data_IF_885533550945
#
_entry.id   IF_885533550945
#
_cell.length_a   1.000
_cell.length_b   1.000
_cell.length_c   1.000
_cell.angle_alpha   90.00
_cell.angle_beta   90.00
_cell.angle_gamma   90.00
#
_symmetry.space_group_name_H-M   'P 1'
#
loop_
_entity.id
_entity.type
_entity.pdbx_description
1 polymer ?
#
# COMPACT_ATOMS: atom_id res chain seq x y z
N UNK A 1 3.82 24.80 -20.54
CA UNK A 1 4.71 23.13 -20.56
C UNK A 1 3.88 22.62 -20.37
N UNK A 2 3.97 21.14 -21.26
CA UNK A 2 2.72 20.41 -20.92
C UNK A 2 3.62 19.53 -19.84
N UNK A 3 2.85 18.44 -19.22
CA UNK A 3 3.50 17.63 -18.09
C UNK A 3 4.46 16.74 -18.62
N UNK A 4 5.23 16.78 -17.72
CA UNK A 4 6.68 15.75 -17.88
C UNK A 4 6.48 14.37 -16.90
N UNK A 5 6.09 13.29 -17.45
CA UNK A 5 5.94 12.10 -17.07
C UNK A 5 7.31 11.85 -16.77
N UNK A 6 7.71 11.48 -14.90
CA UNK A 6 9.06 10.80 -14.37
C UNK A 6 9.09 9.55 -15.12
N UNK A 7 10.42 9.24 -14.90
CA UNK A 7 11.08 7.88 -15.67
C UNK A 7 10.56 6.70 -14.80
N UNK A 8 10.33 5.78 -15.07
CA UNK A 8 10.07 4.46 -15.28
C UNK A 8 10.31 3.97 -13.42
N UNK A 9 11.70 4.01 -13.38
CA UNK A 9 12.39 3.84 -11.81
C UNK A 9 12.05 4.77 -10.79
N UNK A 10 12.12 5.91 -11.48
CA UNK A 10 11.78 7.03 -9.91
C UNK A 10 10.01 6.46 -9.67
N UNK A 11 8.79 6.44 -10.92
CA UNK A 11 7.54 6.66 -10.41
C UNK A 11 7.33 5.17 -9.50
N UNK A 12 7.89 4.16 -9.87
CA UNK A 12 7.93 2.94 -8.88
C UNK A 12 8.67 2.79 -7.77
N UNK A 13 9.49 3.78 -7.85
CA UNK A 13 10.21 3.61 -6.18
C UNK A 13 9.16 4.75 -5.31
N UNK A 14 8.90 5.80 -6.10
CA UNK A 14 7.77 6.71 -5.32
C UNK A 14 6.64 5.83 -5.16
N UNK A 15 5.98 5.33 -5.74
CA UNK A 15 4.83 4.34 -5.43
C UNK A 15 5.34 3.46 -4.24
N UNK A 16 6.18 2.77 -4.18
CA UNK A 16 6.63 1.90 -2.99
C UNK A 16 6.66 2.68 -1.97
N UNK A 17 6.99 3.64 -1.76
CA UNK A 17 7.52 4.78 -0.33
C UNK A 17 5.95 5.96 -0.19
N UNK A 18 4.86 5.51 -1.05
CA UNK A 18 3.72 6.61 -1.33
C UNK A 18 2.88 6.48 0.31
N UNK A 19 2.91 5.25 1.26
CA UNK A 19 2.10 4.90 2.01
C UNK A 19 3.04 5.56 3.10
N UNK A 20 3.98 5.56 3.14
CA UNK A 20 5.42 6.26 4.26
C UNK A 20 4.84 7.87 4.21
N UNK A 21 5.03 8.22 2.92
CA UNK A 21 5.05 9.97 2.28
C UNK A 21 4.33 10.23 2.71
N UNK A 22 2.78 9.50 2.80
CA UNK A 22 1.44 9.83 3.23
C UNK A 22 1.14 9.55 4.42
N UNK A 23 2.02 8.95 5.43
CA UNK A 23 1.64 8.61 6.92
C UNK A 23 2.49 9.65 7.42
N UNK A 24 3.73 10.44 7.05
CA UNK A 24 4.54 11.38 7.29
C UNK A 24 3.48 12.76 7.22
N UNK A 25 3.24 13.17 5.97
CA UNK A 25 2.61 14.09 5.88
C UNK A 25 0.55 14.44 6.84
N UNK A 26 0.34 13.10 7.18
CA UNK A 26 -0.60 13.41 8.72
C UNK A 26 0.13 13.49 9.96
N UNK A 27 1.62 13.11 10.06
CA UNK A 27 1.63 13.10 11.10
C UNK A 27 1.54 12.09 12.42
N UNK A 28 1.02 10.83 11.14
CA UNK A 28 0.98 9.36 12.13
C UNK A 28 1.88 8.55 13.29
N UNK A 29 1.60 8.22 13.87
CA UNK A 29 2.28 7.44 14.98
C UNK A 29 3.14 6.32 13.92
N UNK A 30 4.72 6.11 14.50
CA UNK A 30 5.41 5.47 13.40
C UNK A 30 5.83 4.29 14.44
N UNK A 31 5.19 3.26 14.56
CA UNK A 31 5.48 2.16 15.32
C UNK A 31 6.97 1.33 15.26
N UNK A 32 7.96 1.71 16.44
CA UNK A 32 8.83 0.67 16.28
C UNK A 32 8.52 -0.64 15.81
N UNK A 33 10.44 -0.74 15.11
CA UNK A 33 10.29 -2.61 14.86
C UNK A 33 9.84 -3.50 15.33
N UNK A 34 9.34 -4.63 14.71
CA UNK A 34 8.50 -6.06 16.23
C UNK A 34 9.97 -6.08 16.97
N UNK A 35 11.11 -6.42 16.46
CA UNK A 35 12.19 -6.81 17.17
C UNK A 35 12.56 -5.60 18.09
N UNK A 36 12.22 -3.94 17.74
CA UNK A 36 12.69 -3.20 19.26
C UNK A 36 10.87 -3.54 20.14
N UNK A 37 10.12 -3.85 19.65
CA UNK A 37 8.89 -3.94 20.16
C UNK A 37 9.16 -5.36 21.13
N UNK A 38 9.64 -6.38 20.86
CA UNK A 38 9.80 -7.24 21.62
C UNK A 38 10.87 -6.65 22.89
N UNK A 39 12.05 -6.38 22.47
CA UNK A 39 13.18 -5.88 23.44
C UNK A 39 12.54 -4.90 24.57
N UNK A 40 11.56 -3.90 23.85
CA UNK A 40 11.33 -2.81 25.31
C UNK A 40 10.07 -3.89 25.91
N UNK A 41 9.26 -4.51 25.50
CA UNK A 41 8.11 -5.60 25.82
C UNK A 41 8.79 -6.70 26.98
N UNK A 42 10.08 -7.05 26.82
CA UNK A 42 11.18 -7.98 27.84
C UNK A 42 11.68 -7.18 28.82
N UNK A 43 12.16 -5.63 28.70
CA UNK A 43 12.85 -5.42 29.64
C UNK A 43 11.91 -5.03 30.51
N UNK A 44 9.94 -4.80 30.58
CA UNK A 44 9.23 -4.15 30.97
C UNK A 44 9.45 -4.80 32.39
N UNK A 45 9.47 -5.82 32.57
CA UNK A 45 9.38 -6.08 34.60
C UNK A 45 10.49 -5.22 35.06
N UNK A 46 11.74 -5.34 34.60
CA UNK A 46 12.93 -4.66 35.35
C UNK A 46 12.61 -3.76 35.76
N UNK A 47 11.94 -2.69 34.62
CA UNK A 47 11.88 -1.01 34.46
C UNK A 47 10.68 -1.08 35.59
N UNK A 48 10.18 -1.73 35.46
CA UNK A 48 8.80 -1.59 36.53
C UNK A 48 8.90 -1.42 38.16
N UNK A 49 9.56 -2.44 38.17
CA UNK A 49 10.73 -3.10 39.64
C UNK A 49 11.43 -1.76 39.89
N UNK A 50 12.52 -1.18 39.04
CA UNK A 50 13.07 0.34 38.94
C UNK A 50 12.21 0.97 39.54
N UNK A 51 10.80 1.66 39.22
CA UNK A 51 10.30 2.72 39.11
C UNK A 51 9.25 2.35 40.20
N UNK A 52 9.05 1.47 40.69
CA UNK A 52 8.09 1.04 41.77
C UNK A 52 8.71 1.09 43.31
N UNK A 53 10.13 1.04 43.22
CA UNK A 53 11.21 0.51 44.56
C UNK A 53 11.20 2.57 44.51
N UNK A 54 11.63 2.86 43.56
CA UNK A 54 11.57 4.64 43.60
C UNK A 54 10.81 5.80 44.05
N UNK A 55 9.16 4.67 44.28
CA UNK A 55 8.22 5.45 44.73
C UNK A 55 7.86 5.32 46.25
N UNK A 56 8.75 5.98 47.03
CA UNK A 56 8.47 5.74 48.56
C UNK A 56 7.70 6.28 48.99
N UNK A 57 6.10 6.27 49.52
CA UNK A 57 5.53 6.59 50.18
C UNK A 57 3.83 5.89 50.88
N UNK A 58 3.56 6.66 52.05
CA UNK A 58 1.95 6.09 52.67
C UNK A 58 0.98 5.46 51.98
N UNK A 59 1.10 5.92 50.51
CA UNK A 59 0.20 5.75 49.46
C UNK A 59 0.43 4.66 49.17
N UNK A 60 1.40 3.83 48.41
CA UNK A 60 2.02 2.77 47.85
C UNK A 60 1.16 1.16 47.56
N UNK A 61 -0.13 1.28 48.37
CA UNK A 61 -0.62 0.28 48.98
C UNK A 61 -1.86 -0.35 48.26
N UNK A 62 -2.15 -0.02 46.75
CA UNK A 62 -2.98 -0.74 45.73
C UNK A 62 -2.19 -1.77 44.84
N UNK A 63 -2.41 -3.04 45.80
CA UNK A 63 -2.44 -4.25 44.90
C UNK A 63 -0.82 -4.64 43.75
N UNK A 64 0.35 -4.38 44.01
CA UNK A 64 1.75 -4.80 43.23
C UNK A 64 0.93 -5.72 42.70
N UNK A 65 0.78 -7.03 43.33
CA UNK A 65 0.53 -7.74 42.33
C UNK A 65 -0.91 -7.66 41.16
N UNK A 66 -1.45 -7.18 41.24
CA UNK A 66 -2.86 -7.32 40.31
C UNK A 66 -1.97 -6.17 39.02
N UNK A 67 -1.27 -5.45 39.11
CA UNK A 67 -0.77 -4.33 38.58
C UNK A 67 0.48 -5.16 38.09
N UNK A 68 1.46 -6.33 38.72
CA UNK A 68 2.21 -6.28 38.34
C UNK A 68 1.34 -7.87 37.01
N UNK A 69 0.52 -8.82 37.67
CA UNK A 69 0.09 -9.42 36.78
C UNK A 69 -0.35 -9.11 35.28
N UNK A 70 -0.93 -7.77 35.30
CA UNK A 70 -1.47 -6.77 34.31
C UNK A 70 -0.39 -6.69 33.30
N UNK A 71 0.46 -6.15 33.57
CA UNK A 71 1.65 -5.78 33.40
C UNK A 71 2.78 -6.95 32.69
N UNK A 72 2.47 -8.25 33.12
CA UNK A 72 2.92 -9.24 32.86
C UNK A 72 2.26 -10.45 31.78
N UNK A 73 1.48 -10.16 31.66
CA UNK A 73 0.19 -9.83 30.58
C UNK A 73 0.83 -9.92 28.90
N UNK A 74 1.56 -8.56 29.23
CA UNK A 74 2.45 -8.35 27.50
C UNK A 74 3.71 -9.24 27.65
N UNK A 75 4.37 -9.55 28.51
CA UNK A 75 4.88 -10.00 27.95
C UNK A 75 4.91 -11.43 28.10
N UNK A 76 3.44 -12.44 28.76
CA UNK A 76 3.67 -13.54 28.60
C UNK A 76 3.28 -13.75 26.64
N UNK A 77 2.85 -12.76 26.22
CA UNK A 77 2.95 -13.09 24.79
C UNK A 77 4.15 -13.15 23.92
N UNK A 78 5.09 -12.88 24.41
CA UNK A 78 6.70 -12.53 23.89
C UNK A 78 7.08 -14.79 23.39
N UNK A 79 6.64 -15.63 24.42
CA UNK A 79 7.00 -16.94 24.07
C UNK A 79 5.92 -17.76 23.23
N UNK A 80 5.09 -17.23 22.73
CA UNK A 80 3.55 -17.24 22.01
C UNK A 80 3.84 -17.03 20.74
N UNK A 81 4.30 -15.70 20.59
CA UNK A 81 4.58 -15.32 19.08
C UNK A 81 5.63 -15.22 18.30
N UNK A 82 5.67 -15.52 17.00
CA UNK A 82 6.87 -16.10 16.20
C UNK A 82 8.11 -14.78 16.57
N UNK A 83 9.46 -15.21 16.42
CA UNK A 83 11.02 -14.58 16.34
C UNK A 83 11.10 -14.36 14.98
N UNK A 84 10.84 -15.21 13.85
CA UNK A 84 11.42 -15.47 12.29
C UNK A 84 10.34 -15.88 12.07
N UNK A 85 10.06 -15.35 10.67
CA UNK A 85 8.60 -15.87 9.92
C UNK A 85 9.03 -15.52 8.53
N UNK A 86 8.00 -15.81 7.83
CA UNK A 86 7.29 -14.66 6.47
C UNK A 86 6.82 -12.81 6.88
N UNK A 87 6.94 -12.30 5.99
CA UNK A 87 6.87 -10.69 6.40
C UNK A 87 5.51 -10.64 7.14
N UNK A 88 3.96 -11.30 6.42
CA UNK A 88 2.77 -11.71 6.30
C UNK A 88 3.28 -11.90 8.26
N UNK A 89 3.52 -13.21 8.88
CA UNK A 89 3.55 -13.36 10.03
C UNK A 89 4.33 -12.72 10.87
N UNK A 90 5.10 -12.10 10.45
CA UNK A 90 6.23 -10.75 11.30
C UNK A 90 4.83 -9.92 11.64
N UNK A 91 4.22 -9.44 10.55
CA UNK A 91 3.75 -8.19 10.76
C UNK A 91 2.21 -8.48 11.55
N UNK A 92 1.96 -9.82 11.59
CA UNK A 92 1.06 -9.44 12.24
C UNK A 92 1.27 -10.55 13.50
N UNK A 93 2.22 -10.66 14.06
CA UNK A 93 2.88 -11.00 15.12
C UNK A 93 3.24 -9.96 15.99
N UNK A 94 3.47 -8.57 15.37
CA UNK A 94 3.83 -7.39 15.20
C UNK A 94 2.71 -6.44 15.98
N UNK A 95 1.67 -6.83 14.92
CA UNK A 95 0.33 -5.78 15.28
C UNK A 95 -0.61 -6.51 16.77
N UNK A 96 -0.04 -8.01 17.22
CA UNK A 96 -0.66 -8.67 17.97
C UNK A 96 -0.02 -8.04 19.25
N UNK A 97 1.37 -8.08 19.35
CA UNK A 97 1.83 -7.25 20.71
C UNK A 97 2.14 -6.05 20.51
N UNK A 98 2.19 -5.16 19.94
CA UNK A 98 1.71 -3.68 19.97
C UNK A 98 0.06 -3.80 20.00
N UNK A 99 -0.80 -4.53 19.79
CA UNK A 99 -2.11 -3.96 20.32
C UNK A 99 -2.23 -4.88 21.71
N UNK A 100 -1.56 -5.45 22.46
CA UNK A 100 -1.70 -5.34 23.60
C UNK A 100 -1.25 -4.41 24.28
N UNK A 101 -0.17 -4.01 24.08
CA UNK A 101 0.44 -2.46 24.94
C UNK A 101 -0.34 -1.63 25.00
N UNK A 102 -0.58 -0.95 23.41
CA UNK A 102 -1.77 0.21 23.43
C UNK A 102 -3.22 -0.35 24.13
N UNK A 103 -3.18 -1.46 24.20
CA UNK A 103 -5.00 -1.38 24.77
C UNK A 103 -4.34 -1.18 26.20
N UNK A 104 -3.58 -1.91 26.73
CA UNK A 104 -3.17 -1.36 28.31
C UNK A 104 -3.18 0.18 29.02
N UNK A 105 -2.37 0.94 27.76
CA UNK A 105 -2.11 2.21 27.48
C UNK A 105 -3.33 2.81 27.85
N UNK A 106 -4.20 2.54 27.00
CA UNK A 106 -5.64 3.20 26.93
C UNK A 106 -6.57 2.97 28.28
N UNK A 107 -6.69 1.82 28.51
CA UNK A 107 -7.11 1.23 29.95
C UNK A 107 -6.72 1.74 30.94
N UNK A 108 -5.31 2.41 31.44
CA UNK A 108 -4.79 3.09 31.93
C UNK A 108 -4.93 4.36 31.69
N UNK A 109 -5.28 5.36 30.95
CA UNK A 109 -5.81 6.59 30.90
C UNK A 109 -7.50 6.19 31.05
N UNK A 110 -8.13 5.34 30.34
CA UNK A 110 -9.57 5.27 30.81
C UNK A 110 -9.75 5.36 32.23
N UNK A 111 -8.37 4.76 32.91
CA UNK A 111 -8.90 4.24 34.62
C UNK A 111 -8.78 5.83 35.61
N UNK A 112 -8.33 6.32 34.70
CA UNK A 112 -8.22 7.84 35.64
C UNK A 112 -8.88 9.19 34.78
N UNK A 113 -9.58 8.99 34.51
CA UNK A 113 -10.88 9.68 33.64
C UNK A 113 -12.08 10.36 34.61
N UNK A 114 -12.50 9.40 35.35
CA UNK A 114 -13.46 9.54 36.50
C UNK A 114 -13.45 10.68 37.19
N UNK A 115 -14.40 11.83 37.37
CA UNK A 115 -14.18 13.11 38.01
C UNK A 115 -13.33 13.25 39.28
N UNK A 116 -13.28 11.81 39.58
CA UNK A 116 -12.96 12.01 41.75
C UNK A 116 -11.72 12.37 41.55
N UNK A 117 -10.85 11.08 40.53
CA UNK A 117 -9.21 10.89 40.20
C UNK A 117 -8.71 12.81 40.19
N UNK A 118 -9.66 13.08 38.96
CA UNK A 118 -8.72 14.63 39.29
C UNK A 118 -9.14 15.55 40.06
N UNK A 119 -10.20 15.56 40.36
CA UNK A 119 -10.29 16.22 41.97
C UNK A 119 -9.16 16.09 42.92
N UNK A 120 -8.61 14.45 43.11
CA UNK A 120 -7.69 14.52 43.87
C UNK A 120 -6.19 14.64 43.14
N UNK A 121 -6.33 15.12 42.36
CA UNK A 121 -4.86 15.51 41.28
C UNK A 121 -4.57 14.23 41.00
N UNK A 122 -4.64 13.19 41.01
CA UNK A 122 -4.42 11.79 40.08
C UNK A 122 -4.39 12.01 38.48
N UNK A 123 -3.32 11.55 37.91
CA UNK A 123 -3.48 11.59 37.16
C UNK A 123 -2.68 10.11 36.34
N UNK A 124 -2.73 9.33 34.82
CA UNK A 124 -2.39 8.29 34.42
C UNK A 124 -0.94 8.60 34.53
N UNK A 125 -0.33 9.99 34.88
CA UNK A 125 1.24 9.65 35.37
C UNK A 125 2.02 9.07 36.57
N UNK A 126 0.61 9.19 37.51
CA UNK A 126 1.18 8.41 38.67
C UNK A 126 1.28 7.12 38.59
N UNK A 127 0.59 6.40 37.46
CA UNK A 127 0.84 4.93 37.15
C UNK A 127 2.37 4.48 36.56
N UNK A 128 3.28 3.81 37.25
CA UNK A 128 4.27 3.13 36.57
C UNK A 128 4.42 2.30 35.38
N UNK A 129 3.58 1.56 35.23
CA UNK A 129 3.24 0.94 33.74
C UNK A 129 2.74 2.27 32.88
N UNK A 130 2.18 3.02 33.13
CA UNK A 130 1.87 4.48 32.07
C UNK A 130 3.07 5.05 31.56
N UNK A 131 3.94 5.06 32.86
CA UNK A 131 5.11 6.45 32.72
C UNK A 131 6.21 5.24 31.54
N UNK A 132 6.23 4.00 31.96
CA UNK A 132 6.97 3.32 30.91
C UNK A 132 6.55 2.79 29.35
N UNK A 133 5.36 2.80 29.59
CA UNK A 133 4.96 2.75 27.99
C UNK A 133 5.06 4.00 27.43
N UNK A 134 4.91 5.85 27.90
CA UNK A 134 4.96 6.69 27.53
C UNK A 134 6.49 6.82 26.91
N UNK A 135 7.65 6.61 28.43
CA UNK A 135 8.99 6.27 27.69
C UNK A 135 9.22 5.77 26.47
N UNK A 136 8.73 4.47 26.60
CA UNK A 136 9.26 3.21 25.26
C UNK A 136 8.30 3.26 24.11
N UNK A 137 7.53 3.98 23.86
CA UNK A 137 6.58 4.00 22.99
C UNK A 137 6.40 5.23 22.37
N UNK A 138 6.22 6.77 23.27
CA UNK A 138 6.10 7.81 23.12
C UNK A 138 4.51 8.11 22.28
N UNK A 139 3.84 7.24 23.59
CA UNK A 139 2.22 7.31 22.20
C UNK A 139 1.71 8.49 22.67
N UNK A 140 1.88 9.51 23.56
CA UNK A 140 0.78 10.80 23.88
C UNK A 140 2.12 12.24 22.91
N UNK A 141 3.44 11.63 22.73
CA UNK A 141 4.48 12.89 22.30
C UNK A 141 4.22 12.67 20.78
N UNK A 142 3.94 11.52 20.30
CA UNK A 142 3.96 11.18 18.52
C UNK A 142 2.36 11.40 18.13
N UNK A 143 1.73 11.64 19.50
CA UNK A 143 0.18 11.05 18.79
C UNK A 143 -0.14 9.58 18.44
N UNK A 144 -0.86 8.80 19.29
CA UNK A 144 -1.00 7.93 18.20
C UNK A 144 -2.31 7.24 18.05
N UNK A 145 -2.18 7.65 16.69
CA UNK A 145 -3.35 7.89 15.17
C UNK A 145 -4.76 6.19 16.12
N UNK A 146 -6.00 6.59 15.67
CA UNK A 146 -6.70 5.85 15.17
C UNK A 146 -6.77 4.42 14.77
N UNK A 147 -6.40 4.82 13.62
CA UNK A 147 -6.18 3.42 12.39
C UNK A 147 -5.37 2.89 13.43
N UNK A 148 -4.06 3.02 13.17
CA UNK A 148 -3.29 2.42 14.83
C UNK A 148 -3.65 1.49 15.95
N UNK A 149 -4.51 2.42 16.49
CA UNK A 149 -4.91 1.71 17.54
C UNK A 149 -6.20 0.62 17.22
N UNK A 150 -6.96 0.84 16.20
CA UNK A 150 -7.76 -0.17 15.91
C UNK A 150 -7.60 -1.39 14.97
N UNK A 151 -6.43 -1.23 14.40
CA UNK A 151 -5.66 -2.02 13.86
C UNK A 151 -4.54 -3.42 14.67
N UNK A 152 -4.01 -2.72 15.45
CA UNK A 152 -3.18 -3.42 16.59
C UNK A 152 -4.53 -3.95 17.20
N UNK A 153 -5.03 -3.38 18.33
CA UNK A 153 -5.95 -4.18 19.19
C UNK A 153 -7.19 -4.65 18.30
N UNK A 154 -7.57 -4.74 16.86
CA UNK A 154 -8.53 -6.03 16.28
C UNK A 154 -7.33 -7.23 16.15
N UNK A 155 -6.07 -6.86 15.80
CA UNK A 155 -4.93 -8.07 15.54
C UNK A 155 -5.23 -8.79 16.81
N UNK A 156 -4.88 -8.71 18.33
CA UNK A 156 -4.67 -8.76 19.17
C UNK A 156 -6.09 -9.70 19.82
N UNK A 157 -7.47 -8.66 19.91
CA UNK A 157 -8.54 -9.56 19.86
C UNK A 157 -8.88 -10.67 18.86
N UNK A 158 -8.48 -10.39 17.87
CA UNK A 158 -8.32 -11.63 16.77
C UNK A 158 -7.42 -12.95 17.55
N UNK A 159 -6.25 -12.73 17.81
CA UNK A 159 -5.71 -13.28 18.55
C UNK A 159 -6.12 -14.28 19.95
N UNK A 160 -6.86 -13.04 20.64
CA UNK A 160 -7.39 -14.08 21.81
C UNK A 160 -8.51 -14.59 21.45
N UNK A 161 -9.16 -14.49 20.63
CA UNK A 161 -10.46 -15.17 20.15
C UNK A 161 -10.21 -16.46 19.66
N UNK A 162 -8.29 -16.73 18.96
CA UNK A 162 -8.01 -17.98 18.25
C UNK A 162 -8.82 -19.43 19.02
N UNK A 163 -9.55 -20.37 18.55
CA UNK A 163 -9.44 -21.27 19.44
C UNK A 163 -8.01 -22.34 19.23
N UNK A 164 -8.23 -22.92 20.61
CA UNK A 164 -6.47 -23.94 20.61
C UNK A 164 -7.23 -25.17 21.04
N UNK A 165 -6.19 -26.15 21.06
CA UNK A 165 -6.80 -27.79 21.14
C UNK A 165 -6.09 -27.58 22.22
N UNK A 166 -6.09 -28.21 23.23
CA UNK A 166 -5.17 -28.29 24.74
C UNK A 166 -4.51 -29.76 24.63
N UNK A 167 -3.56 -29.76 24.96
CA UNK A 167 -3.23 -31.19 25.10
C UNK A 167 -3.98 -32.53 25.42
N UNK A 168 -4.79 -32.09 25.96
CA UNK A 168 -6.50 -33.21 26.60
C UNK A 168 -7.64 -32.73 25.11
N UNK A 169 -6.88 -32.86 24.46
CA UNK A 169 -8.08 -32.40 23.45
C UNK A 169 -9.21 -31.31 23.40
N UNK A 170 -9.55 -30.40 24.55
CA UNK A 170 -10.18 -29.54 24.61
C UNK A 170 -10.07 -28.28 23.80
N UNK A 171 -11.06 -27.89 23.20
CA UNK A 171 -10.76 -26.53 22.58
C UNK A 171 -11.13 -25.48 23.86
N UNK A 172 -10.86 -24.34 23.93
CA UNK A 172 -10.43 -23.32 24.21
C UNK A 172 -9.70 -22.33 23.73
N UNK A 173 -10.47 -20.68 23.97
CA UNK A 173 -9.64 -19.27 23.57
C UNK A 173 -8.10 -19.46 23.93
N UNK A 174 -6.99 -18.66 22.90
CA UNK A 174 -6.06 -18.33 23.53
C UNK A 174 -5.88 -16.98 24.82
N UNK A 175 -7.26 -16.51 24.56
CA UNK A 175 -7.16 -15.29 25.61
C UNK A 175 -7.67 -16.67 27.27
N UNK A 176 -7.99 -17.43 27.23
CA UNK A 176 -7.93 -18.16 28.39
C UNK A 176 -6.81 -19.04 28.89
N UNK A 177 -5.91 -18.58 28.34
CA UNK A 177 -4.36 -19.02 28.93
C UNK A 177 -3.86 -17.97 29.67
N UNK A 178 -4.60 -16.60 29.81
CA UNK A 178 -3.79 -15.66 30.58
C UNK A 178 -4.76 -15.50 31.64
N UNK A 179 -3.97 -15.50 33.30
CA UNK A 179 -5.35 -15.66 34.26
C UNK A 179 -5.61 -14.24 34.43
N UNK A 180 -5.23 -12.91 33.94
CA UNK A 180 -5.49 -11.41 34.23
C UNK A 180 -6.88 -11.18 33.28
N UNK A 181 -6.49 -12.06 32.44
CA UNK A 181 -7.94 -12.09 31.02
C UNK A 181 -9.15 -12.40 31.77
N UNK A 182 -9.05 -14.00 32.37
CA UNK A 182 -9.78 -14.32 32.85
C UNK A 182 -10.52 -14.22 34.43
N UNK A 183 -9.78 -13.34 34.99
CA UNK A 183 -10.08 -12.56 36.19
C UNK A 183 -10.91 -11.26 35.71
N UNK A 184 -10.87 -10.43 34.97
CA UNK A 184 -11.47 -9.57 34.34
C UNK A 184 -12.48 -9.58 33.60
N UNK A 185 -13.81 -9.95 33.97
CA UNK A 185 -15.05 -10.07 33.06
C UNK A 185 -15.60 -8.88 32.18
N UNK A 186 -14.76 -7.46 32.11
CA UNK A 186 -15.27 -6.56 31.49
C UNK A 186 -13.75 -6.48 29.83
N UNK A 187 -13.24 -7.38 30.41
CA UNK A 187 -11.81 -7.28 29.12
C UNK A 187 -11.96 -7.51 27.74
N UNK A 188 -12.94 -8.38 27.07
CA UNK A 188 -12.92 -7.81 25.79
C UNK A 188 -14.00 -7.57 25.75
N UNK A 189 -15.13 -6.71 26.74
CA UNK A 189 -16.25 -5.39 26.60
C UNK A 189 -15.38 -4.03 26.46
N UNK A 190 -13.98 -4.27 26.84
CA UNK A 190 -13.34 -2.92 27.09
C UNK A 190 -12.65 -2.55 25.65
N UNK A 191 -11.89 -4.19 25.54
CA UNK A 191 -11.25 -3.90 24.21
C UNK A 191 -11.97 -3.85 22.76
N UNK A 192 -13.28 -4.46 22.77
CA UNK A 192 -14.15 -4.10 21.41
C UNK A 192 -14.58 -2.66 21.76
N UNK A 193 -15.12 -1.86 22.81
CA UNK A 193 -15.02 -0.81 23.00
C UNK A 193 -13.90 0.05 22.59
N UNK A 194 -12.77 0.30 22.98
CA UNK A 194 -11.50 0.39 21.92
C UNK A 194 -11.45 0.47 20.90
N UNK A 195 -11.79 -0.54 20.23
CA UNK A 195 -11.76 -1.43 19.36
C UNK A 195 -13.21 0.00 18.25
N UNK A 196 -14.25 -0.15 18.54
CA UNK A 196 -14.67 0.67 17.97
C UNK A 196 -14.81 2.17 17.96
N UNK A 197 -14.94 2.60 18.99
CA UNK A 197 -14.45 3.99 19.11
C UNK A 197 -13.21 4.39 18.51
N UNK A 198 -12.36 3.73 18.29
CA UNK A 198 -11.15 4.07 17.59
C UNK A 198 -11.07 4.01 16.02
N UNK A 199 -12.22 2.72 15.87
CA UNK A 199 -12.42 2.23 14.04
C UNK A 199 -13.44 3.60 13.61
N UNK A 200 -14.70 4.06 14.44
CA UNK A 200 -15.02 5.07 13.69
C UNK A 200 -14.32 6.64 13.59
N UNK A 201 -13.16 6.88 14.41
CA UNK A 201 -12.57 8.12 14.03
C UNK A 201 -11.17 7.61 12.44
N UNK A 202 -11.14 6.30 12.81
CA UNK A 202 -10.45 5.98 11.42
C UNK A 202 -10.50 5.85 9.93
N UNK A 203 -11.85 5.71 9.85
CA UNK A 203 -12.62 6.03 8.70
C UNK A 203 -12.13 6.52 7.57
N UNK A 204 -11.77 7.99 7.95
CA UNK A 204 -11.59 8.85 6.60
C UNK A 204 -9.79 8.26 6.14
N UNK A 205 -9.30 7.87 7.57
CA UNK A 205 -7.45 7.46 7.08
C UNK A 205 -7.85 6.40 6.42
N UNK A 206 -8.87 5.35 6.67
CA UNK A 206 -9.01 4.01 6.13
C UNK A 206 -9.27 3.79 5.07
N UNK A 207 -9.94 4.87 4.40
CA UNK A 207 -10.53 5.69 2.80
C UNK A 207 -9.26 5.43 2.02
N UNK A 208 -8.13 6.67 2.39
CA UNK A 208 -7.03 7.08 1.90
C UNK A 208 -5.96 6.40 1.77
N UNK A 209 -6.02 5.61 2.71
CA UNK A 209 -5.06 4.29 2.28
C UNK A 209 -5.14 2.87 1.43
N UNK A 210 -6.68 3.11 1.54
CA UNK A 210 -7.40 2.05 0.43
C UNK A 210 -7.11 3.04 -0.72
N UNK A 211 -6.86 3.84 -0.89
CA UNK A 211 -6.53 4.18 -2.12
C UNK A 211 -5.32 4.53 -2.82
N UNK A 212 -4.47 4.22 -1.86
CA UNK A 212 -2.58 4.58 -1.82
C UNK A 212 -2.80 2.62 -1.88
N UNK A 213 -3.02 1.97 -1.44
CA UNK A 213 -3.34 0.30 -1.82
C UNK A 213 -2.88 0.30 -2.90
N UNK A 214 -4.70 0.65 -3.59
CA UNK A 214 -4.78 0.57 -4.75
C UNK A 214 -3.34 1.17 -5.87
N UNK A 215 -3.23 2.06 -5.81
CA UNK A 215 -2.17 2.34 -6.71
C UNK A 215 -0.84 1.33 -6.22
N UNK A 216 -0.47 1.04 -5.14
CA UNK A 216 0.51 0.01 -5.08
C UNK A 216 0.26 -0.95 -5.67
N UNK A 217 -0.73 -1.72 -5.69
CA UNK A 217 -0.82 -3.12 -6.19
C UNK A 217 -1.32 -2.62 -7.45
N UNK A 218 -1.27 -1.88 -7.84
CA UNK A 218 -1.46 -1.81 -9.26
C UNK A 218 -0.23 -1.59 -10.13
N UNK A 219 1.17 -0.96 -9.41
CA UNK A 219 2.48 -1.18 -9.46
C UNK A 219 2.56 -2.51 -9.70
N UNK A 220 2.68 -3.23 -8.42
CA UNK A 220 3.31 -4.58 -8.71
C UNK A 220 2.49 -5.48 -9.85
N UNK A 221 1.38 -5.43 -10.32
CA UNK A 221 0.26 -6.24 -10.76
C UNK A 221 0.96 -5.84 -12.45
N UNK A 222 1.41 -4.42 -12.83
CA UNK A 222 2.05 -4.09 -14.05
C UNK A 222 3.31 -4.60 -13.97
N UNK A 223 4.02 -4.57 -12.75
CA UNK A 223 5.89 -5.30 -12.89
C UNK A 223 5.75 -6.19 -13.18
N UNK A 224 4.31 -7.74 -12.80
CA UNK A 224 4.69 -8.94 -12.64
C UNK A 224 4.68 -9.04 -14.01
N UNK A 225 3.65 -8.42 -14.74
CA UNK A 225 2.87 -8.46 -16.36
C UNK A 225 4.23 -8.17 -17.00
N UNK A 226 5.17 -7.07 -16.60
CA UNK A 226 6.41 -6.54 -17.61
C UNK A 226 7.32 -7.21 -17.49
N UNK A 227 7.49 -8.30 -16.27
CA UNK A 227 8.92 -9.04 -16.38
C UNK A 227 8.44 -10.65 -17.19
N UNK A 228 7.11 -10.78 -17.03
CA UNK A 228 6.84 -11.94 -17.50
C UNK A 228 6.53 -12.02 -19.22
N UNK A 229 5.64 -10.57 -19.70
CA UNK A 229 6.60 -10.27 -21.34
C UNK A 229 7.74 -9.96 -21.26
N UNK A 230 8.94 -9.31 -20.87
CA UNK A 230 10.18 -9.35 -21.02
C UNK A 230 10.74 -11.12 -20.81
N UNK A 231 10.45 -11.97 -20.40
CA UNK A 231 10.66 -12.96 -20.46
C UNK A 231 10.56 -13.69 -21.77
N UNK A 232 9.67 -13.48 -22.46
CA UNK A 232 9.02 -13.93 -23.92
C UNK A 232 9.24 -13.34 -24.77
N UNK A 233 9.96 -11.89 -24.69
CA UNK A 233 10.51 -10.82 -25.62
C UNK A 233 11.90 -11.73 -26.42
N UNK A 234 12.64 -12.12 -26.08
CA UNK A 234 14.22 -13.03 -26.40
C UNK A 234 13.59 -14.16 -27.56
N UNK A 235 12.58 -14.69 -27.24
CA UNK A 235 12.08 -16.01 -28.36
C UNK A 235 11.48 -15.49 -29.24
N UNK A 236 10.21 -14.42 -29.22
CA UNK A 236 9.64 -13.65 -29.98
C UNK A 236 10.95 -13.06 -30.64
N UNK A 237 11.57 -11.94 -30.47
CA UNK A 237 12.81 -11.44 -31.45
C UNK A 237 13.52 -12.33 -32.13
N UNK A 238 13.72 -13.61 -31.81
CA UNK A 238 14.06 -14.98 -32.47
C UNK A 238 13.41 -14.87 -33.92
N UNK A 239 11.94 -15.49 -33.62
CA UNK A 239 11.32 -15.74 -34.69
C UNK A 239 11.16 -14.42 -35.25
N UNK A 240 10.69 -13.58 -35.46
CA UNK A 240 10.28 -12.20 -35.85
C UNK A 240 11.72 -12.03 -36.82
N UNK A 241 12.87 -12.16 -36.02
CA UNK A 241 13.84 -12.19 -36.92
C UNK A 241 14.39 -13.36 -37.86
N UNK A 242 14.30 -14.45 -37.89
CA UNK A 242 14.37 -15.13 -38.50
C UNK A 242 13.40 -15.40 -39.68
N UNK A 243 12.16 -14.68 -39.77
CA UNK A 243 11.19 -14.53 -40.65
C UNK A 243 11.50 -13.45 -41.52
N UNK A 244 12.19 -12.69 -40.66
CA UNK A 244 12.62 -11.47 -42.09
C UNK A 244 13.76 -11.96 -42.38
N UNK A 245 14.74 -12.68 -41.94
CA UNK A 245 16.14 -13.22 -42.77
C UNK A 245 15.70 -13.86 -43.76
N UNK A 246 14.11 -15.01 -43.78
CA UNK A 246 13.98 -15.71 -45.16
C UNK A 246 13.63 -14.91 -45.81
N UNK A 247 13.11 -13.58 -45.98
CA UNK A 247 12.37 -12.77 -47.02
C UNK A 247 12.75 -11.53 -46.44
N UNK A 248 14.36 -10.86 -46.57
CA UNK A 248 14.74 -9.91 -46.62
C UNK A 248 13.95 -8.56 -47.03
N UNK A 249 13.23 -8.69 -47.81
CA UNK A 249 12.46 -7.27 -48.38
C UNK A 249 10.31 -7.58 -48.14
N UNK A 250 10.36 -8.13 -46.94
CA UNK A 250 9.25 -8.34 -46.18
C UNK A 250 9.02 -7.43 -45.40
N UNK A 251 8.14 -6.81 -44.94
CA UNK A 251 7.39 -5.96 -44.07
C UNK A 251 6.70 -7.00 -42.87
N UNK A 252 6.61 -6.76 -41.63
CA UNK A 252 6.09 -7.56 -41.02
C UNK A 252 4.82 -6.30 -40.06
N UNK A 253 3.65 -6.12 -40.14
CA UNK A 253 2.90 -5.90 -39.62
C UNK A 253 2.86 -6.38 -38.16
N UNK A 254 2.20 -5.44 -37.35
CA UNK A 254 1.64 -5.91 -35.96
C UNK A 254 1.17 -6.75 -36.03
N UNK A 255 -0.20 -7.17 -36.78
CA UNK A 255 -0.88 -8.50 -37.02
C UNK A 255 0.06 -9.57 -37.68
N UNK A 256 0.71 -9.27 -38.39
CA UNK A 256 1.78 -10.66 -38.87
C UNK A 256 2.51 -11.13 -37.30
N UNK A 257 3.05 -9.80 -36.55
CA UNK A 257 3.67 -10.32 -35.28
C UNK A 257 2.69 -10.81 -34.43
N UNK A 258 1.87 -10.25 -34.34
CA UNK A 258 1.11 -11.29 -33.25
C UNK A 258 0.15 -12.44 -33.30
N UNK A 259 0.39 -12.92 -34.96
CA UNK A 259 0.38 -14.33 -35.12
C UNK A 259 1.98 -15.02 -35.03
N UNK A 260 3.34 -14.46 -35.17
CA UNK A 260 3.93 -15.34 -34.46
C UNK A 260 4.35 -15.68 -33.43
N UNK A 261 3.65 -14.52 -32.22
CA UNK A 261 3.76 -14.46 -30.81
C UNK A 261 2.56 -15.81 -30.39
N UNK A 262 1.58 -16.02 -31.23
CA UNK A 262 0.70 -17.07 -31.07
C UNK A 262 1.62 -18.50 -31.56
N UNK A 263 2.39 -18.45 -32.27
CA UNK A 263 3.28 -20.12 -32.60
C UNK A 263 4.11 -19.71 -31.59
N UNK A 264 4.12 -19.47 -30.20
CA UNK A 264 5.30 -19.53 -29.51
C UNK A 264 4.43 -20.60 -28.09
N UNK A 265 3.17 -20.73 -27.99
CA UNK A 265 2.37 -21.30 -27.50
C UNK A 265 3.02 -23.25 -27.40
N UNK A 266 2.64 -24.32 -26.78
CA UNK A 266 2.38 -23.81 -25.22
C UNK A 266 3.03 -23.04 -24.07
N UNK A 267 4.08 -22.77 -23.74
CA UNK A 267 4.95 -22.44 -23.03
C UNK A 267 4.83 -21.10 -22.64
N UNK A 268 3.86 -19.93 -22.35
CA UNK A 268 3.54 -18.90 -22.57
C UNK A 268 2.38 -18.44 -21.79
N UNK A 269 2.42 -17.95 -20.76
CA UNK A 269 1.12 -16.89 -19.67
C UNK A 269 0.17 -16.10 -20.94
N UNK A 270 -0.75 -16.16 -21.20
CA UNK A 270 -1.76 -15.38 -22.12
C UNK A 270 -1.74 -14.34 -21.90
N UNK A 271 -1.47 -13.73 -20.46
CA UNK A 271 -1.95 -12.18 -19.59
C UNK A 271 -0.53 -11.92 -20.49
N UNK A 272 0.97 -12.28 -20.56
CA UNK A 272 2.28 -11.94 -21.01
C UNK A 272 2.42 -11.73 -22.30
N UNK A 273 0.97 -12.37 -23.52
CA UNK A 273 1.15 -12.43 -24.77
C UNK A 273 0.15 -10.94 -24.81
N UNK A 274 -0.85 -10.76 -24.13
CA UNK A 274 -1.79 -9.62 -24.32
C UNK A 274 -0.70 -8.46 -24.08
N UNK A 275 -0.07 -8.66 -23.09
CA UNK A 275 0.88 -7.17 -22.92
C UNK A 275 1.47 -6.85 -23.82
N UNK A 276 2.81 -7.99 -24.66
CA UNK A 276 3.01 -7.80 -25.42
C UNK A 276 2.23 -7.26 -26.52
N UNK A 277 1.21 -7.57 -27.21
CA UNK A 277 -0.01 -7.03 -28.02
C UNK A 277 0.26 -5.59 -28.03
N UNK A 278 0.07 -4.91 -26.98
CA UNK A 278 -0.35 -3.77 -26.42
C UNK A 278 1.11 -2.51 -27.05
N UNK A 279 2.10 -3.15 -27.46
CA UNK A 279 3.17 -2.77 -27.54
C UNK A 279 3.66 -3.07 -28.66
N UNK A 280 3.52 -3.60 -29.48
CA UNK A 280 3.91 -4.74 -31.07
C UNK A 280 3.65 -2.71 -32.00
N UNK A 281 5.15 -2.60 -32.36
CA UNK A 281 5.07 -1.94 -33.45
C UNK A 281 4.24 -2.30 -35.10
N UNK A 282 3.92 -1.09 -35.77
CA UNK A 282 2.82 -0.84 -36.35
C UNK A 282 3.99 -1.83 -37.70
N UNK A 283 5.18 -1.64 -37.61
CA UNK A 283 5.81 -2.19 -38.73
C UNK A 283 7.14 -2.83 -38.55
N UNK A 284 7.47 -3.71 -38.48
CA UNK A 284 9.07 -4.63 -38.54
C UNK A 284 10.35 -4.84 -39.83
N UNK A 285 10.54 -4.14 -40.19
CA UNK A 285 11.65 -4.47 -40.90
C UNK A 285 13.31 -5.24 -40.65
N UNK A 286 13.80 -5.85 -41.93
CA UNK A 286 15.14 -6.20 -41.53
C UNK A 286 15.74 -5.53 -41.17
N UNK A 287 15.75 -4.18 -41.19
CA UNK A 287 16.28 -3.28 -40.64
C UNK A 287 16.13 -2.57 -38.88
N UNK A 288 14.87 -3.57 -38.75
CA UNK A 288 14.23 -3.20 -37.37
C UNK A 288 12.91 -2.46 -37.29
N UNK A 289 13.02 -1.62 -36.38
CA UNK A 289 11.52 -0.96 -36.77
C UNK A 289 11.97 0.59 -36.39
N UNK A 290 11.02 1.33 -37.50
CA UNK A 290 11.81 2.75 -37.40
C UNK A 290 10.96 3.51 -36.54
N UNK A 291 11.53 4.51 -36.25
CA UNK A 291 11.21 5.29 -35.14
C UNK A 291 12.08 6.22 -34.49
N UNK A 292 11.02 7.35 -34.05
CA UNK A 292 11.79 8.75 -33.22
C UNK A 292 12.24 8.53 -32.31
N UNK A 293 13.38 8.54 -31.96
CA UNK A 293 14.42 8.68 -30.39
C UNK A 293 14.61 9.98 -30.44
N UNK A 294 14.50 9.98 -28.93
CA UNK A 294 14.82 11.33 -27.96
C UNK A 294 16.30 10.94 -27.77
N UNK A 295 17.02 12.36 -28.31
CA UNK A 295 18.48 12.10 -27.89
C UNK A 295 18.78 12.87 -26.39
N UNK A 296 18.70 11.86 -25.51
CA UNK A 296 19.46 12.48 -24.34
C UNK A 296 20.64 13.55 -24.06
N UNK A 297 20.39 14.92 -23.57
CA UNK A 297 21.22 15.80 -23.19
C UNK A 297 21.19 16.57 -24.48
N UNK A 298 20.24 16.75 -25.50
CA UNK A 298 20.06 17.78 -26.27
C UNK A 298 19.31 18.68 -25.81
N UNK A 299 19.93 20.09 -25.81
CA UNK A 299 18.92 21.65 -25.48
C UNK A 299 19.00 21.97 -26.60
N UNK A 300 17.96 22.37 -27.65
CA UNK A 300 16.93 22.02 -27.15
C UNK A 300 16.39 20.65 -27.31
N UNK A 301 15.27 19.90 -26.65
CA UNK A 301 15.05 18.67 -26.69
C UNK A 301 15.47 18.02 -28.80
N UNK A 302 15.86 17.41 -28.63
CA UNK A 302 16.62 16.70 -30.30
C UNK A 302 15.24 15.55 -30.61
N UNK A 303 15.31 15.07 -31.39
CA UNK A 303 14.52 13.87 -31.88
C UNK A 303 15.32 13.47 -32.80
N UNK A 304 15.68 11.75 -33.53
CA UNK A 304 16.26 11.55 -34.32
C UNK A 304 15.58 10.39 -34.54
N UNK A 305 15.28 10.09 -36.34
CA UNK A 305 14.67 9.26 -36.61
C UNK A 305 15.94 8.31 -36.92
N UNK A 306 15.60 6.78 -36.87
CA UNK A 306 16.88 5.68 -36.39
C UNK A 306 15.60 4.65 -36.48
N UNK A 307 16.54 3.49 -37.08
CA UNK A 307 16.00 2.11 -36.54
C UNK A 307 16.42 1.37 -35.10
N UNK A 308 15.46 1.08 -34.64
CA UNK A 308 15.59 0.13 -32.97
C UNK A 308 15.60 -1.03 -33.89
N UNK A 309 16.54 -2.23 -33.00
CA UNK A 309 16.09 -3.74 -33.09
C UNK A 309 14.73 -3.76 -32.53
N UNK A 310 14.08 -4.91 -33.21
CA UNK A 310 12.79 -5.08 -32.57
C UNK A 310 12.79 -5.42 -30.91
N UNK A 311 13.59 -5.98 -30.60
CA UNK A 311 13.57 -6.26 -28.83
C UNK A 311 13.71 -4.88 -28.18
N UNK A 312 14.76 -3.97 -28.89
CA UNK A 312 14.90 -2.65 -28.05
C UNK A 312 13.81 -2.10 -28.02
N UNK A 313 12.89 -1.76 -29.16
CA UNK A 313 11.52 -1.01 -29.29
C UNK A 313 10.53 -1.95 -28.28
N UNK A 314 10.44 -3.05 -28.64
CA UNK A 314 9.34 -3.80 -27.51
C UNK A 314 9.25 -3.32 -26.57
N UNK A 315 10.91 -3.25 -26.02
CA UNK A 315 11.30 -3.12 -24.46
C UNK A 315 10.67 -1.45 -24.22
N UNK A 316 11.28 -0.76 -24.56
CA UNK A 316 11.02 0.50 -24.41
C UNK A 316 9.53 0.64 -24.61
N UNK A 317 9.14 0.52 -25.92
CA UNK A 317 7.27 0.47 -25.53
C UNK A 317 6.59 -0.03 -24.19
N UNK A 318 6.95 -1.19 -23.94
CA UNK A 318 6.43 -1.71 -22.78
C UNK A 318 6.49 -0.84 -21.24
N UNK A 319 7.95 -0.51 -21.28
CA UNK A 319 8.51 0.51 -20.17
C UNK A 319 7.20 1.57 -20.19
N UNK A 320 7.38 2.65 -21.28
CA UNK A 320 6.37 3.19 -21.65
C UNK A 320 4.87 3.57 -21.70
N UNK A 321 4.57 2.48 -21.68
CA UNK A 321 2.97 1.98 -21.96
C UNK A 321 2.37 1.62 -20.38
N UNK A 322 3.42 0.91 -19.35
CA UNK A 322 3.70 0.92 -18.14
C UNK A 322 3.71 2.26 -17.49
N UNK A 323 4.06 2.98 -18.07
CA UNK A 323 4.67 4.42 -17.01
C UNK A 323 2.92 4.73 -17.04
N UNK A 324 2.59 4.62 -18.22
CA UNK A 324 1.48 5.53 -18.17
C UNK A 324 0.48 5.10 -17.77
N UNK A 325 0.44 3.64 -17.86
CA UNK A 325 -0.83 2.84 -17.14
C UNK A 325 -1.04 2.98 -15.87
N UNK A 326 0.25 2.99 -14.88
CA UNK A 326 0.44 3.58 -13.72
C UNK A 326 -0.21 4.97 -13.33
N UNK A 327 0.51 5.89 -14.21
CA UNK A 327 -0.01 7.16 -14.31
C UNK A 327 -1.88 7.37 -13.86
N UNK A 328 -2.16 6.97 -15.41
CA UNK A 328 -3.51 6.59 -15.03
C UNK A 328 -4.93 5.74 -13.64
N UNK A 329 -3.62 5.42 -13.25
CA UNK A 329 -4.12 4.83 -11.74
C UNK A 329 -4.28 5.75 -11.18
N UNK A 330 -2.96 6.80 -10.87
CA UNK A 330 -2.93 7.91 -9.77
C UNK A 330 -4.02 8.81 -10.55
N UNK A 331 -4.38 9.34 -11.30
CA UNK A 331 -5.41 9.93 -12.11
C UNK A 331 -6.72 9.35 -11.52
N UNK A 332 -7.10 8.29 -11.59
CA UNK A 332 -8.35 7.55 -10.85
C UNK A 332 -8.32 8.21 -9.23
N UNK A 333 -7.17 7.70 -9.05
CA UNK A 333 -6.55 7.91 -7.26
C UNK A 333 -7.10 9.17 -6.96
N UNK A 334 -6.14 9.73 -7.89
CA UNK A 334 -6.91 11.83 -7.22
C UNK A 334 -7.95 12.03 -7.78
N UNK A 335 -8.37 11.27 -8.51
CA UNK A 335 -10.46 11.87 -8.34
C UNK A 335 -11.18 11.72 -7.12
N UNK A 336 -10.36 10.43 -6.61
CA UNK A 336 -11.51 10.21 -5.14
C UNK A 336 -10.90 10.77 -3.98
N UNK A 337 -9.56 11.64 -4.35
CA UNK A 337 -9.11 12.44 -3.14
C UNK A 337 -10.30 13.70 -2.67
N UNK A 338 -10.23 13.51 -1.32
CA UNK A 338 -11.15 14.68 -0.89
C UNK A 338 -10.55 15.79 -1.10
N UNK A 339 -11.04 16.83 -1.15
CA UNK A 339 -10.73 18.64 -1.52
C UNK A 339 -10.17 19.23 -0.13
N UNK A 340 -10.90 18.59 0.97
CA UNK A 340 -11.04 19.03 2.35
C UNK A 340 -9.07 18.10 2.85
N UNK A 341 -8.90 17.33 2.58
CA UNK A 341 -7.90 16.80 3.32
C UNK A 341 -6.85 16.43 1.67
N UNK A 342 -5.87 17.72 2.49
CA UNK A 342 -4.81 17.76 1.19
C UNK A 342 -3.99 16.69 1.01
N UNK A 343 -3.69 16.15 1.73
CA UNK A 343 -2.14 15.18 2.45
C UNK A 343 -2.30 13.98 1.21
N UNK A 344 -3.39 13.38 1.17
CA UNK A 344 -3.13 12.23 0.11
C UNK A 344 -2.98 13.07 -1.46
N UNK A 345 -3.83 14.00 -1.80
CA UNK A 345 -3.26 14.65 -2.91
C UNK A 345 -2.02 14.85 -3.29
N UNK A 346 -1.23 15.23 -2.39
CA UNK A 346 -0.48 16.28 -2.05
C UNK A 346 0.65 14.63 -2.09
N UNK A 347 1.07 13.60 -1.97
CA UNK A 347 1.32 12.41 -1.64
C UNK A 347 1.33 11.70 -2.88
N UNK A 348 0.31 12.00 -3.68
CA UNK A 348 -0.17 11.29 -4.83
C UNK A 348 0.12 12.46 -5.83
N UNK A 349 0.02 13.52 -5.59
CA UNK A 349 0.96 14.57 -6.81
C UNK A 349 2.75 14.36 -6.90
N UNK A 350 2.85 14.21 -5.75
CA UNK A 350 4.30 14.20 -5.32
C UNK A 350 5.05 13.39 -5.86
N UNK A 351 4.24 11.80 -6.22
CA UNK A 351 4.77 10.52 -6.65
C UNK A 351 4.45 10.45 -7.80
N UNK A 352 3.92 11.31 -8.62
CA UNK A 352 4.28 11.36 -10.30
C UNK A 352 4.44 12.87 -10.29
N UNK A 353 5.05 13.42 -9.87
CA UNK A 353 5.80 14.99 -9.82
C UNK A 353 5.03 15.84 -10.50
N UNK A 354 3.78 16.00 -10.59
CA UNK A 354 2.84 16.92 -10.76
C UNK A 354 2.38 17.89 -9.28
N UNK A 355 3.69 18.64 -9.59
CA UNK A 355 3.79 19.69 -8.44
C UNK A 355 4.36 20.98 -9.04
N UNK A 356 4.22 22.75 -8.70
CA UNK A 356 4.55 23.83 -9.47
C UNK A 356 3.96 23.71 -10.84
N UNK A 357 4.97 24.08 -11.97
CA UNK A 357 4.90 24.64 -13.10
C UNK A 357 4.72 22.91 -13.46
N UNK A 358 4.76 22.25 -13.09
CA UNK A 358 4.70 20.21 -13.81
C UNK A 358 3.20 19.85 -13.68
N UNK A 359 1.94 20.87 -14.16
CA UNK A 359 1.00 20.06 -13.64
C UNK A 359 0.12 19.04 -14.90
N UNK A 360 -0.56 18.13 -14.61
CA UNK A 360 -1.29 17.19 -15.94
C UNK A 360 -2.30 17.83 -16.78
N UNK A 361 -1.72 17.57 -17.70
CA UNK A 361 -2.74 18.23 -18.97
C UNK A 361 -3.71 17.25 -18.93
N UNK A 362 -4.80 17.67 -20.08
CA UNK A 362 -5.51 16.55 -20.19
C UNK A 362 -5.08 15.67 -21.75
N UNK A 363 -4.43 15.75 -21.98
CA UNK A 363 -4.09 15.08 -23.13
C UNK A 363 -3.33 13.71 -22.69
N UNK A 364 -2.38 13.88 -21.63
CA UNK A 364 -1.67 12.63 -20.67
C UNK A 364 -2.69 12.19 -19.82
N UNK A 365 -3.50 13.02 -19.21
CA UNK A 365 -4.83 12.52 -17.88
C UNK A 365 -5.52 11.39 -19.23
N UNK A 366 -5.93 11.92 -20.74
CA UNK A 366 -6.29 10.54 -21.92
C UNK A 366 -5.39 9.66 -21.82
N UNK A 367 -4.07 9.49 -21.75
CA UNK A 367 -3.06 8.66 -22.39
C UNK A 367 -2.87 7.70 -21.23
N UNK A 368 -2.87 8.33 -20.47
CA UNK A 368 -2.98 7.47 -18.61
C UNK A 368 -4.33 6.74 -18.61
N UNK A 369 -5.23 7.48 -18.75
CA UNK A 369 -6.31 6.55 -18.63
C UNK A 369 -6.77 5.19 -19.30
N UNK A 370 -6.35 5.49 -20.79
CA UNK A 370 -6.32 4.71 -21.92
C UNK A 370 -5.42 3.31 -21.78
N UNK A 371 -3.96 4.39 -21.77
CA UNK A 371 -3.32 3.04 -20.90
C UNK A 371 -3.54 2.13 -20.05
N UNK A 372 -3.90 2.51 -19.06
CA UNK A 372 -4.72 1.65 -17.55
C UNK A 372 -5.81 0.92 -17.97
N UNK A 373 -6.89 1.43 -18.67
CA UNK A 373 -7.96 0.71 -19.29
C UNK A 373 -7.35 -0.91 -19.80
N UNK A 374 -6.35 -0.27 -20.96
CA UNK A 374 -5.98 -1.58 -21.71
C UNK A 374 -5.31 -2.72 -20.84
N UNK A 375 -4.53 -2.36 -20.00
CA UNK A 375 -4.39 -3.34 -19.00
C UNK A 375 -4.95 -3.86 -18.06
N UNK A 376 -6.26 -3.08 -17.20
CA UNK A 376 -6.96 -3.80 -16.69
C UNK A 376 -7.85 -4.66 -16.88
N UNK A 377 -8.14 -4.63 -18.33
CA UNK A 377 -8.83 -5.62 -19.27
C UNK A 377 -7.96 -6.74 -20.15
N UNK A 378 -6.56 -7.11 -19.64
CA UNK A 378 -6.02 -8.48 -19.96
C UNK A 378 -6.29 -9.27 -19.11
N UNK A 379 -7.10 -10.28 -20.04
CA UNK A 379 -7.26 -11.50 -19.05
C UNK A 379 -6.11 -12.04 -18.48
N UNK A 380 -6.32 -12.68 -17.21
CA UNK A 380 -5.22 -13.37 -16.08
C UNK A 380 -4.53 -12.09 -16.01
N UNK A 381 -4.57 -11.10 -15.26
CA UNK A 381 -3.65 -10.12 -14.73
C UNK A 381 -3.83 -10.56 -13.12
N UNK A 382 -2.44 -10.08 -12.51
CA UNK A 382 -2.41 -10.12 -11.38
C UNK A 382 -3.14 -9.40 -10.26
N UNK A 383 -3.61 -9.84 -9.08
CA UNK A 383 -5.01 -8.79 -8.63
C UNK A 383 -4.06 -7.57 -7.93
N UNK A 384 -5.62 -7.27 -8.13
CA UNK A 384 -5.20 -5.13 -7.78
C UNK A 384 -6.38 -5.47 -6.59
N UNK A 385 -6.10 -4.47 -5.81
CA UNK A 385 -6.76 -4.14 -4.66
C UNK A 385 -7.57 -3.09 -5.15
N UNK A 386 -8.91 -3.21 -5.39
CA UNK A 386 -10.01 -2.36 -5.28
C UNK A 386 -10.92 -2.07 -4.75
N UNK A 387 -10.73 -2.31 -3.29
CA UNK A 387 -11.57 -1.91 -2.15
C UNK A 387 -11.97 -0.26 -1.83
N UNK A 388 -11.20 0.27 -1.99
CA UNK A 388 -11.57 2.01 -2.56
C UNK A 388 -12.45 2.63 -2.89
N UNK A 389 -13.32 1.42 -4.34
CA UNK A 389 -14.21 1.85 -4.61
C UNK A 389 -15.78 1.05 -4.10
N UNK A 390 -15.41 -0.60 -3.68
CA UNK A 390 -16.21 -1.24 -2.72
C UNK A 390 -15.45 -2.32 -2.03
N UNK A 391 -16.20 -3.21 -1.17
CA UNK A 391 -15.41 -4.11 -0.27
C UNK A 391 -15.52 -5.24 -1.53
N UNK A 392 -16.47 -5.42 -2.06
CA UNK A 392 -16.93 -6.77 -2.70
C UNK A 392 -16.81 -6.70 -3.88
N UNK A 393 -16.92 -5.55 -4.59
CA UNK A 393 -17.45 -5.52 -6.38
C UNK A 393 -16.28 -4.08 -6.41
N UNK A 394 -15.00 -3.96 -5.89
CA UNK A 394 -14.91 -2.89 -6.24
C UNK A 394 -14.10 -2.69 -7.52
N UNK A 395 -13.84 -3.66 -8.22
CA UNK A 395 -13.64 -3.93 -9.87
C UNK A 395 -14.73 -2.92 -10.79
N UNK A 396 -16.10 -3.44 -10.42
CA UNK A 396 -17.13 -2.83 -11.90
C UNK A 396 -17.16 -1.56 -10.95
N UNK A 397 -17.20 -1.28 -9.94
CA UNK A 397 -17.46 0.64 -9.43
C UNK A 397 -16.18 1.40 -10.26
N UNK A 398 -14.72 0.89 -10.14
CA UNK A 398 -13.85 0.96 -10.59
C UNK A 398 -14.17 1.76 -12.26
N UNK A 399 -13.87 0.41 -12.82
CA UNK A 399 -14.36 0.24 -14.59
C UNK A 399 -15.64 1.04 -14.83
N UNK A 400 -16.49 1.21 -14.05
CA UNK A 400 -17.61 2.64 -14.18
C UNK A 400 -17.01 4.02 -14.08
N UNK A 401 -16.20 4.56 -13.05
CA UNK A 401 -15.74 5.17 -12.89
C UNK A 401 -14.96 5.79 -14.18
N UNK A 402 -13.73 4.74 -14.21
CA UNK A 402 -12.79 4.76 -15.90
C UNK A 402 -13.19 5.28 -16.84
N UNK A 403 -14.39 4.45 -17.51
CA UNK A 403 -15.46 4.89 -18.49
C UNK A 403 -15.65 5.92 -18.55
N UNK A 404 -16.43 6.53 -17.30
CA UNK A 404 -16.86 7.92 -17.46
C UNK A 404 -16.10 9.04 -17.51
N UNK A 405 -14.37 8.81 -16.73
CA UNK A 405 -13.30 9.66 -16.85
C UNK A 405 -13.25 9.90 -18.76
N UNK A 406 -13.15 8.69 -18.87
CA UNK A 406 -12.59 8.85 -20.54
C UNK A 406 -13.31 9.49 -21.31
N UNK A 407 -14.81 9.28 -21.10
CA UNK A 407 -16.01 10.07 -21.81
C UNK A 407 -16.06 11.32 -21.57
N UNK A 408 -15.70 11.82 -20.46
CA UNK A 408 -15.46 12.99 -20.33
C UNK A 408 -14.46 13.57 -21.13
N UNK A 409 -13.33 13.10 -21.10
CA UNK A 409 -12.16 13.59 -21.97
C UNK A 409 -12.15 13.80 -23.63
N UNK A 410 -13.04 12.74 -23.85
CA UNK A 410 -13.42 12.65 -25.58
C UNK A 410 -13.93 13.58 -25.72
N UNK A 411 -15.34 14.08 -24.96
CA UNK A 411 -16.31 15.02 -25.57
C UNK A 411 -15.62 16.61 -24.57
N UNK A 412 -14.65 16.76 -24.69
CA UNK A 412 -13.50 17.93 -24.57
C UNK A 412 -12.84 18.53 -25.24
N UNK A 413 -12.41 17.13 -25.78
CA UNK A 413 -11.76 17.40 -27.19
C UNK A 413 -12.68 17.99 -28.60
N UNK A 414 -13.78 17.02 -29.18
CA UNK A 414 -14.78 17.55 -29.85
C UNK A 414 -15.64 18.93 -29.56
N UNK A 415 -15.70 19.46 -28.41
CA UNK A 415 -15.76 20.77 -28.06
C UNK A 415 -14.73 22.35 -28.25
N UNK A 416 -13.68 21.87 -28.17
CA UNK A 416 -12.26 22.16 -28.72
C UNK A 416 -12.45 22.12 -30.42
N UNK A 417 -12.34 21.03 -30.79
CA UNK A 417 -12.51 20.94 -32.00
C UNK A 417 -13.47 21.73 -33.04
N UNK A 418 -14.43 22.03 -32.27
CA UNK A 418 -15.69 22.96 -32.53
C UNK A 418 -14.93 24.78 -32.61
N UNK A 419 -15.13 24.67 -31.81
CA UNK A 419 -14.75 26.18 -31.51
C UNK A 419 -13.60 26.80 -32.58
N UNK A 420 -12.36 25.83 -32.70
CA UNK A 420 -11.81 26.00 -34.03
C UNK A 420 -12.21 26.00 -35.28
N UNK A 421 -13.17 25.12 -35.63
CA UNK A 421 -13.83 25.23 -36.88
C UNK A 421 -14.73 26.40 -36.78
N UNK A 422 -15.43 26.82 -35.84
CA UNK A 422 -16.13 28.55 -36.18
C UNK A 422 -15.06 29.84 -36.06
N UNK A 423 -13.71 29.84 -35.78
CA UNK A 423 -12.72 31.27 -36.32
C UNK A 423 -11.97 30.57 -37.58
#
# INVERSE_FOLDING_TARGET
>A
MGYKLPGYRYLHNNTNILHDTFNKLINRYIPPTYEQVRQKVSSFPEKYNEKVNKKSGLLVNTTRGLRLDQSACISLLLPKLPEEGSVQEINQAHNILLGAVIYRFLRIKKSYKPKYYSYFGYSPKDSCTYQILEEDFEFDKQQLDAETIATCCEAYLAYLEQEVVTTIGKKQKVGDQFPYIKEDVDFYKNLKAIIRDARAIAQPITAQLKIISFVQSVAVSFRTMDNNALEVLPKLSSVVSNKLKKSPAQELTSEDVAELLDTIHPAVNEAAKETLKLVLPDMVTSKGVFTKVIISNSSPIRTEDKYLSFQDYVQEALIMNSQYALLGAYILALSRSEADKPELKDALNHAIAAQGVNQLDEKTKKWGLVAFHNYVTIPGIPAINYKCWHADTGYEHMDKELQQQLNKLSRLKEKEEEVFSFF
#
